data_IF_990882941117
#
_entry.id   IF_990882941117
#
_cell.length_a   1.000
_cell.length_b   1.000
_cell.length_c   1.000
_cell.angle_alpha   90.00
_cell.angle_beta   90.00
_cell.angle_gamma   90.00
#
_symmetry.space_group_name_H-M   'P 1'
#
loop_
_entity.id
_entity.type
_entity.pdbx_description
1 polymer ?
#
# COMPACT_ATOMS: atom_id res chain seq x y z
N UNK A 1 2.56 -17.86 -0.37
CA UNK A 1 2.79 -17.20 -2.07
C UNK A 1 1.73 -15.89 -2.28
N UNK A 2 0.54 -16.15 -2.07
CA UNK A 2 -0.71 -14.70 -2.65
C UNK A 2 -0.18 -14.13 -2.07
N UNK A 3 -0.13 -13.64 -0.19
CA UNK A 3 0.41 -12.28 0.63
C UNK A 3 1.98 -12.29 0.46
N UNK A 4 2.71 -12.45 -0.54
CA UNK A 4 4.09 -12.65 -1.21
C UNK A 4 3.70 -11.52 -2.82
N UNK A 5 2.48 -11.66 -3.00
CA UNK A 5 2.55 -10.71 -3.89
C UNK A 5 1.95 -9.57 -3.78
N UNK A 6 2.12 -9.24 -2.31
CA UNK A 6 1.40 -7.95 -2.47
C UNK A 6 2.65 -7.66 -1.74
N UNK A 7 4.08 -7.98 -1.51
CA UNK A 7 4.74 -7.75 -0.58
C UNK A 7 6.27 -7.32 -1.83
N UNK A 8 5.73 -8.16 -2.78
CA UNK A 8 7.37 -8.30 -3.62
C UNK A 8 6.60 -7.16 -5.26
N UNK A 9 7.77 -6.05 -5.42
CA UNK A 9 7.17 -5.13 -6.02
C UNK A 9 7.89 -5.08 -7.30
N UNK A 10 8.49 -6.09 -7.41
CA UNK A 10 9.60 -6.69 -8.36
C UNK A 10 9.03 -7.91 -9.34
N UNK A 11 7.42 -8.64 -9.24
CA UNK A 11 6.95 -9.28 -9.72
C UNK A 11 6.29 -9.18 -11.14
N UNK A 12 6.99 -8.47 -12.21
CA UNK A 12 6.69 -8.68 -13.25
C UNK A 12 5.76 -9.66 -14.22
N UNK A 13 5.89 -10.99 -13.23
CA UNK A 13 5.80 -12.31 -13.30
C UNK A 13 4.36 -12.65 -13.89
N UNK A 14 3.34 -11.94 -13.40
CA UNK A 14 2.01 -12.24 -13.31
C UNK A 14 0.97 -11.78 -14.32
N UNK A 15 1.24 -10.99 -15.23
CA UNK A 15 0.66 -10.07 -15.52
C UNK A 15 0.94 -8.13 -15.37
N UNK A 16 0.59 -7.60 -16.18
CA UNK A 16 0.48 -5.76 -16.08
C UNK A 16 -0.09 -5.11 -15.42
N UNK A 17 0.28 -4.37 -14.42
CA UNK A 17 0.24 -3.84 -13.34
C UNK A 17 -1.01 -2.80 -13.41
N UNK A 18 -2.18 -2.54 -13.01
CA UNK A 18 -3.33 -2.04 -13.43
C UNK A 18 -3.11 -0.28 -13.12
N UNK A 19 -3.42 0.06 -14.05
CA UNK A 19 -3.41 1.91 -13.81
C UNK A 19 -4.49 2.84 -13.15
N UNK A 20 -3.82 3.19 -12.09
CA UNK A 20 -4.83 3.67 -11.19
C UNK A 20 -5.08 5.06 -11.32
N UNK A 21 -5.92 5.88 -11.40
CA UNK A 21 -6.19 7.44 -11.55
C UNK A 21 -5.53 7.73 -9.99
N UNK A 22 -4.70 9.22 -10.77
CA UNK A 22 -4.02 9.74 -9.79
C UNK A 22 -4.53 10.36 -8.96
N UNK A 23 -5.51 11.13 -9.77
CA UNK A 23 -6.30 12.04 -9.24
C UNK A 23 -7.73 11.85 -9.34
N UNK A 24 -8.72 12.91 -8.38
CA UNK A 24 -9.96 12.86 -8.76
C UNK A 24 -10.54 13.73 -10.15
N UNK A 25 -10.82 13.48 -11.05
CA UNK A 25 -12.01 13.91 -12.16
C UNK A 25 -12.74 13.72 -13.48
N UNK A 26 -12.39 14.51 -14.22
CA UNK A 26 -13.22 13.79 -15.34
C UNK A 26 -12.33 13.15 -16.23
N UNK A 27 -12.50 11.66 -16.34
CA UNK A 27 -11.33 10.75 -17.46
C UNK A 27 -12.15 10.90 -18.83
N UNK A 28 -10.68 11.31 -19.84
CA UNK A 28 -10.86 11.67 -21.39
C UNK A 28 -9.84 10.19 -22.04
N UNK A 29 -10.19 9.87 -22.82
CA UNK A 29 -9.48 8.46 -23.17
C UNK A 29 -9.35 8.83 -25.18
N UNK A 30 -7.97 9.13 -25.33
CA UNK A 30 -7.83 9.49 -26.71
C UNK A 30 -7.39 8.24 -27.63
N UNK A 31 -7.78 7.68 -28.24
CA UNK A 31 -6.97 6.73 -29.09
C UNK A 31 -5.89 7.37 -30.07
N UNK A 32 -4.96 7.11 -30.00
CA UNK A 32 -3.42 7.31 -30.76
C UNK A 32 -3.14 5.83 -31.37
N UNK A 33 -2.28 5.80 -32.50
CA UNK A 33 -2.36 4.69 -33.39
C UNK A 33 -1.71 3.28 -32.30
N UNK A 34 -0.81 3.62 -31.46
CA UNK A 34 -0.45 2.54 -30.65
C UNK A 34 -0.33 2.50 -29.02
N UNK A 35 -1.48 3.41 -28.50
CA UNK A 35 -1.36 4.28 -27.44
C UNK A 35 -2.95 4.47 -26.97
N UNK A 36 -3.15 4.59 -25.97
CA UNK A 36 -4.21 5.44 -25.48
C UNK A 36 -3.56 6.59 -24.63
N UNK A 37 -3.89 8.07 -25.03
CA UNK A 37 -3.90 8.97 -24.49
C UNK A 37 -4.71 9.36 -23.40
N UNK A 38 -4.56 8.84 -21.98
CA UNK A 38 -5.66 9.61 -20.91
C UNK A 38 -5.23 10.64 -20.20
N UNK A 39 -6.07 11.61 -20.22
CA UNK A 39 -6.53 12.75 -19.36
C UNK A 39 -7.28 13.21 -18.29
N UNK A 40 -7.16 13.33 -17.33
CA UNK A 40 -8.05 13.72 -15.95
C UNK A 40 -8.03 15.47 -15.81
N UNK A 41 -9.35 15.77 -16.16
CA UNK A 41 -9.22 17.03 -16.17
C UNK A 41 -10.34 17.41 -15.07
N UNK A 42 -10.08 18.91 -14.79
CA UNK A 42 -11.37 19.11 -13.45
C UNK A 42 -12.53 19.02 -13.19
N UNK A 43 -13.10 18.55 -12.47
CA UNK A 43 -14.85 18.34 -12.78
C UNK A 43 -15.68 19.92 -12.86
N UNK A 44 -14.68 20.94 -12.59
CA UNK A 44 -15.17 22.68 -12.54
C UNK A 44 -15.16 23.27 -13.96
N UNK A 45 -13.88 22.91 -14.31
CA UNK A 45 -13.00 23.69 -15.33
C UNK A 45 -12.80 22.48 -16.33
N UNK A 46 -13.22 22.41 -17.44
CA UNK A 46 -13.29 20.97 -18.23
C UNK A 46 -11.82 21.67 -19.31
N UNK A 47 -11.60 23.03 -19.25
CA UNK A 47 -10.27 23.43 -20.01
C UNK A 47 -9.00 23.02 -18.96
N UNK A 48 -8.85 22.73 -17.93
CA UNK A 48 -7.91 22.60 -17.07
C UNK A 48 -7.42 21.02 -16.94
N UNK A 49 -6.37 20.71 -17.25
CA UNK A 49 -6.28 19.07 -17.57
C UNK A 49 -5.18 19.47 -16.36
N UNK A 50 -5.25 18.48 -15.42
CA UNK A 50 -4.54 18.18 -14.01
C UNK A 50 -3.64 17.25 -14.37
N UNK A 51 -4.31 15.91 -14.74
CA UNK A 51 -2.59 15.01 -15.32
C UNK A 51 -3.30 14.52 -16.54
N UNK A 52 -2.22 14.04 -17.51
CA UNK A 52 -2.22 13.36 -18.29
C UNK A 52 -0.60 12.03 -18.64
N UNK A 53 -0.85 11.08 -18.92
CA UNK A 53 -0.29 9.53 -19.50
C UNK A 53 -0.80 8.81 -20.20
N UNK A 54 -0.05 8.19 -20.76
CA UNK A 54 -0.03 7.36 -22.02
C UNK A 54 -0.31 5.73 -21.51
N UNK A 55 -1.07 5.14 -22.12
CA UNK A 55 -1.21 3.24 -21.67
C UNK A 55 -1.26 2.70 -23.30
N UNK A 56 -0.27 1.30 -23.23
CA UNK A 56 -0.08 1.20 -24.67
C UNK A 56 -1.69 0.53 -24.96
N UNK A 57 -2.21 0.58 -26.29
CA UNK A 57 -3.52 0.18 -27.07
C UNK A 57 -3.72 -0.97 -26.69
N UNK A 58 -3.18 -2.29 -25.82
CA UNK A 58 -3.14 -3.43 -25.68
C UNK A 58 -3.85 -3.67 -24.53
N UNK A 59 -4.16 -2.39 -23.42
CA UNK A 59 -4.69 -2.98 -22.42
C UNK A 59 -6.01 -3.14 -22.57
N UNK A 60 -7.04 -3.43 -21.00
CA UNK A 60 -8.33 -3.55 -21.37
C UNK A 60 -8.57 -2.65 -20.57
N UNK A 61 -9.76 -1.51 -20.48
CA UNK A 61 -10.37 -0.69 -19.11
C UNK A 61 -11.21 -1.83 -18.22
N UNK A 62 -11.44 -1.16 -17.33
CA UNK A 62 -12.49 -1.67 -16.64
C UNK A 62 -13.82 -1.88 -16.35
N UNK A 63 -14.73 -3.07 -16.78
CA UNK A 63 -15.99 -2.27 -16.94
C UNK A 63 -16.45 -0.80 -16.44
N UNK A 64 -17.24 -0.20 -17.11
CA UNK A 64 -17.51 1.52 -16.56
C UNK A 64 -17.24 2.54 -16.90
N UNK A 65 -15.23 2.40 -17.41
CA UNK A 65 -14.40 2.91 -17.45
C UNK A 65 -14.88 3.32 -19.01
N UNK A 66 -15.61 4.62 -19.21
CA UNK A 66 -15.84 5.30 -20.87
C UNK A 66 -14.94 6.85 -20.88
N UNK A 67 -14.88 7.65 -22.17
CA UNK A 67 -14.56 8.58 -22.15
C UNK A 67 -15.57 9.44 -21.61
N UNK A 68 -14.77 10.73 -20.83
CA UNK A 68 -15.91 11.80 -20.27
C UNK A 68 -16.40 11.00 -18.33
N UNK A 69 -16.01 9.52 -17.97
CA UNK A 69 -16.63 9.20 -17.04
C UNK A 69 -15.54 9.98 -15.85
N UNK A 70 -16.29 9.99 -14.34
CA UNK A 70 -15.85 10.55 -13.31
C UNK A 70 -15.02 9.91 -12.74
N UNK A 71 -13.97 9.79 -12.24
CA UNK A 71 -12.70 8.87 -11.55
C UNK A 71 -12.73 9.95 -10.21
N UNK A 72 -12.12 8.72 -9.17
CA UNK A 72 -12.30 9.44 -7.94
C UNK A 72 -10.24 9.02 -8.00
N UNK A 73 -9.57 9.72 -7.22
CA UNK A 73 -8.28 9.05 -7.03
C UNK A 73 -8.00 7.82 -6.34
N UNK A 74 -7.22 6.84 -7.14
CA UNK A 74 -6.98 5.35 -6.65
C UNK A 74 -8.48 4.53 -7.26
N UNK A 75 -8.66 5.21 -7.69
CA UNK A 75 -9.81 4.10 -9.40
C UNK A 75 -9.23 3.69 -10.01
N UNK A 76 -9.12 1.95 -10.13
CA UNK A 76 -8.84 1.36 -11.24
C UNK A 76 -9.14 1.46 -12.42
N UNK A 77 -8.06 2.13 -13.50
CA UNK A 77 -9.27 2.43 -14.95
C UNK A 77 -8.66 1.04 -15.82
N UNK A 78 -7.70 0.34 -15.73
CA UNK A 78 -7.00 -0.65 -16.71
C UNK A 78 -6.77 -2.03 -15.91
N UNK A 79 -7.26 -3.11 -16.49
CA UNK A 79 -7.71 -4.29 -15.90
C UNK A 79 -5.54 -4.63 -15.70
N UNK A 80 -6.14 -4.93 -14.49
CA UNK A 80 -4.48 -5.95 -13.86
C UNK A 80 -4.19 -5.74 -12.29
N UNK A 81 -3.25 -6.03 -11.87
CA UNK A 81 -2.69 -6.31 -10.80
C UNK A 81 -2.90 -4.80 -10.15
N UNK A 82 -3.54 -4.36 -8.53
CA UNK A 82 -3.37 -3.63 -7.97
C UNK A 82 -2.23 -3.11 -7.61
N UNK A 83 -1.18 -2.05 -7.97
CA UNK A 83 -0.53 -1.42 -6.97
C UNK A 83 -0.98 -1.06 -5.39
N UNK A 84 -0.93 -1.72 -4.24
CA UNK A 84 -1.80 -1.24 -3.26
C UNK A 84 -0.52 -0.16 -2.75
N UNK A 85 0.83 -0.01 -2.93
CA UNK A 85 1.57 0.84 -2.45
C UNK A 85 1.14 2.50 -3.05
N UNK A 86 1.34 2.20 -4.50
CA UNK A 86 0.48 3.21 -5.30
C UNK A 86 -1.17 3.44 -5.20
N UNK A 87 -1.81 2.67 -4.32
CA UNK A 87 -3.10 2.88 -3.87
C UNK A 87 -3.32 3.83 -2.60
N UNK A 88 -2.25 3.23 -1.79
CA UNK A 88 -1.92 4.11 -0.40
C UNK A 88 -1.62 4.91 -0.25
N UNK A 89 -1.06 5.70 -1.19
CA UNK A 89 -0.58 6.91 -1.60
C UNK A 89 -1.62 7.73 -2.00
N UNK A 90 -2.39 7.06 -2.80
CA UNK A 90 -3.75 7.77 -3.47
C UNK A 90 -4.64 8.12 -2.67
N UNK A 91 -4.74 6.90 -2.35
CA UNK A 91 -6.12 6.60 -1.47
C UNK A 91 -6.05 7.00 0.62
N UNK A 92 -6.77 6.60 1.22
CA UNK A 92 -7.02 6.46 2.90
C UNK A 92 -6.70 4.61 3.04
N UNK A 93 -6.62 4.50 4.31
CA UNK A 93 -6.11 3.53 4.65
C UNK A 93 -7.27 2.31 4.89
N UNK A 94 -8.69 2.75 4.51
CA UNK A 94 -9.97 2.18 4.82
C UNK A 94 -10.42 1.80 3.48
N UNK A 95 -9.94 2.55 2.33
CA UNK A 95 -10.17 2.12 1.54
C UNK A 95 -9.09 1.36 0.13
N UNK A 96 -7.85 1.38 0.56
CA UNK A 96 -6.89 0.15 0.62
C UNK A 96 -6.96 -0.83 0.97
N UNK A 97 -7.44 -0.96 2.34
CA UNK A 97 -8.06 -1.91 2.97
C UNK A 97 -8.73 -3.17 2.86
N UNK A 98 -10.62 -1.72 1.83
CA UNK A 98 -11.36 -2.27 1.46
C UNK A 98 -10.87 -3.38 0.27
N UNK A 99 -9.92 -2.41 -0.88
CA UNK A 99 -9.55 -3.02 -2.41
C UNK A 99 -8.82 -4.72 -1.83
N UNK A 100 -7.79 -4.42 -0.89
CA UNK A 100 -7.29 -5.04 -0.67
C UNK A 100 -8.27 -6.45 -0.34
N UNK A 101 -8.79 -6.65 1.10
CA UNK A 101 -9.55 -7.39 0.97
C UNK A 101 -10.53 -8.03 0.06
N UNK A 102 -10.89 -7.21 -1.18
CA UNK A 102 -11.74 -7.96 -2.34
C UNK A 102 -10.79 -8.56 -2.98
N UNK A 103 -9.50 -8.22 -3.51
CA UNK A 103 -8.74 -8.75 -4.12
C UNK A 103 -8.25 -10.00 -3.79
N UNK A 104 -8.13 -10.47 -2.47
CA UNK A 104 -7.58 -11.31 -1.83
C UNK A 104 -9.02 -12.14 -1.90
N UNK A 105 -10.22 -11.71 -1.26
CA UNK A 105 -11.54 -13.26 -1.97
C UNK A 105 -11.75 -13.25 -3.10
N UNK A 106 -11.44 -12.35 -3.80
CA UNK A 106 -11.89 -12.80 -5.17
C UNK A 106 -10.97 -14.12 -5.81
N UNK A 107 -9.92 -14.45 -5.16
CA UNK A 107 -8.90 -15.07 -5.62
C UNK A 107 -9.47 -16.33 -5.03
N UNK A 108 -9.84 -16.50 -3.42
CA UNK A 108 -9.90 -17.57 -2.82
C UNK A 108 -11.21 -18.16 -3.22
N UNK A 109 -12.43 -17.03 -3.26
CA UNK A 109 -13.80 -17.65 -4.10
C UNK A 109 -13.47 -18.22 -5.52
N UNK A 110 -12.70 -17.90 -6.24
CA UNK A 110 -12.58 -17.94 -7.83
C UNK A 110 -11.66 -19.80 -7.62
N UNK A 111 -11.30 -20.13 -6.68
CA UNK A 111 -10.89 -21.53 -6.08
C UNK A 111 -11.83 -22.09 -5.37
N UNK A 112 -12.95 -21.67 -5.30
CA UNK A 112 -14.03 -22.17 -4.64
C UNK A 112 -14.11 -22.05 -2.94
N UNK A 113 -13.22 -21.65 -2.20
CA UNK A 113 -13.08 -21.20 -0.37
C UNK A 113 -13.89 -19.81 -0.16
N UNK A 114 -14.96 -20.08 0.48
CA UNK A 114 -15.38 -18.83 0.85
C UNK A 114 -14.56 -18.55 2.33
N UNK A 115 -14.18 -17.12 2.55
CA UNK A 115 -13.62 -16.71 3.62
C UNK A 115 -14.29 -15.48 3.92
N UNK A 116 -14.45 -15.77 5.60
CA UNK A 116 -14.81 -14.22 6.08
C UNK A 116 -14.20 -13.40 5.86
N UNK A 117 -14.03 -12.05 5.58
CA UNK A 117 -13.45 -11.43 5.56
C UNK A 117 -12.64 -10.57 6.99
N UNK A 118 -13.41 -10.73 7.93
CA UNK A 118 -12.58 -10.65 9.10
C UNK A 118 -11.17 -11.10 8.94
N UNK A 119 -10.84 -12.47 8.18
CA UNK A 119 -9.71 -12.91 8.42
C UNK A 119 -8.70 -12.35 7.49
N UNK A 120 -8.96 -11.97 6.28
CA UNK A 120 -8.19 -10.74 5.69
C UNK A 120 -8.16 -9.72 6.23
N UNK A 121 -8.99 -9.26 6.96
CA UNK A 121 -8.58 -7.47 7.60
C UNK A 121 -7.58 -7.84 8.72
N UNK A 122 -7.58 -8.62 9.22
CA UNK A 122 -6.50 -8.74 10.49
C UNK A 122 -5.79 -8.54 10.05
N UNK A 123 -4.99 -9.64 8.63
CA UNK A 123 -4.19 -9.39 8.13
C UNK A 123 -3.59 -8.31 7.72
N UNK A 124 -4.55 -7.55 7.31
CA UNK A 124 -4.52 -6.49 6.54
C UNK A 124 -3.91 -5.29 7.07
N UNK A 125 -4.84 -5.23 8.42
CA UNK A 125 -4.37 -4.50 9.36
C UNK A 125 -3.11 -4.26 9.84
N UNK A 126 -2.70 -5.48 9.93
CA UNK A 126 -1.35 -5.56 10.07
C UNK A 126 -0.09 -5.39 9.41
N UNK A 127 -0.49 -5.48 7.72
CA UNK A 127 0.19 -5.10 6.89
C UNK A 127 0.51 -3.64 6.48
N UNK A 128 -0.79 -3.00 7.13
CA UNK A 128 -0.84 -1.11 6.66
C UNK A 128 -0.58 -0.38 8.32
N UNK A 129 -0.11 -1.27 9.15
CA UNK A 129 0.10 -0.37 10.35
C UNK A 129 1.01 0.60 10.45
N UNK A 130 2.53 0.25 9.67
CA UNK A 130 3.61 0.74 9.74
C UNK A 130 3.84 1.99 8.99
N UNK A 131 4.24 3.10 9.11
CA UNK A 131 5.12 4.07 8.13
C UNK A 131 6.65 4.01 7.87
N UNK A 132 6.94 4.59 6.81
CA UNK A 132 8.55 4.59 6.67
C UNK A 132 8.73 5.90 7.08
N UNK A 133 9.90 6.44 7.65
CA UNK A 133 10.51 7.47 8.15
C UNK A 133 11.30 8.00 6.68
N UNK A 134 11.06 8.76 5.87
CA UNK A 134 11.68 9.95 5.11
C UNK A 134 12.54 10.48 5.56
N UNK A 135 12.12 11.56 6.88
CA UNK A 135 12.66 12.72 7.62
C UNK A 135 12.79 12.20 8.84
N UNK A 136 13.64 12.41 9.73
CA UNK A 136 13.82 12.01 11.41
C UNK A 136 13.73 13.50 12.00
N UNK A 137 14.17 14.47 11.17
CA UNK A 137 13.84 15.68 12.55
C UNK A 137 14.49 15.82 13.57
N UNK A 138 14.11 16.11 14.58
CA UNK A 138 14.71 16.21 15.44
C UNK A 138 14.36 14.49 16.52
N UNK A 139 13.37 13.84 16.48
CA UNK A 139 13.21 12.83 16.51
C UNK A 139 14.76 11.58 16.36
N UNK A 140 14.32 10.34 17.61
CA UNK A 140 15.42 9.31 17.67
C UNK A 140 15.29 8.48 16.51
N UNK A 141 14.12 8.58 15.49
CA UNK A 141 13.95 7.58 14.21
C UNK A 141 15.36 7.62 13.17
N UNK A 142 15.37 6.67 12.76
CA UNK A 142 16.38 6.59 11.62
C UNK A 142 15.83 6.37 10.08
N UNK A 143 16.58 7.24 9.22
CA UNK A 143 16.18 7.06 8.02
C UNK A 143 15.92 5.77 7.86
N UNK A 144 14.46 5.50 6.69
CA UNK A 144 13.74 4.25 5.75
C UNK A 144 13.46 3.51 6.99
N UNK A 145 13.20 3.80 8.73
CA UNK A 145 12.88 2.89 9.84
C UNK A 145 10.98 2.85 9.31
N UNK A 146 11.10 1.67 9.90
CA UNK A 146 9.63 1.26 9.90
C UNK A 146 8.95 1.31 11.17
N UNK A 147 8.07 2.50 11.52
CA UNK A 147 7.68 2.53 12.95
C UNK A 147 5.65 2.43 12.88
N UNK A 148 5.43 1.87 14.04
CA UNK A 148 4.22 2.09 14.53
C UNK A 148 3.31 3.44 13.82
N UNK A 149 2.56 3.40 12.87
CA UNK A 149 1.98 4.85 12.52
C UNK A 149 1.02 5.72 13.98
N UNK A 150 1.14 4.92 15.04
CA UNK A 150 0.49 5.76 16.44
C UNK A 150 1.64 6.30 17.17
N UNK A 151 2.46 5.78 17.26
CA UNK A 151 3.77 5.76 18.16
C UNK A 151 4.41 6.50 17.01
N UNK A 152 4.41 6.97 15.72
CA UNK A 152 5.07 7.86 15.03
C UNK A 152 4.02 8.70 15.20
N UNK A 153 2.46 9.10 14.99
CA UNK A 153 1.71 10.06 15.64
C UNK A 153 2.01 11.30 16.83
N UNK A 154 2.13 10.40 17.91
CA UNK A 154 2.62 10.61 18.73
C UNK A 154 3.74 11.71 19.29
N UNK A 155 4.65 10.82 18.80
CA UNK A 155 5.69 11.32 18.52
C UNK A 155 5.75 12.61 17.84
N UNK A 156 5.42 12.68 16.98
CA UNK A 156 5.40 14.40 15.80
C UNK A 156 4.62 15.46 17.05
N UNK A 157 3.37 15.10 16.98
CA UNK A 157 3.17 16.40 18.39
C UNK A 157 3.61 16.34 19.52
N UNK A 158 4.66 15.04 20.29
CA UNK A 158 5.18 15.53 21.14
C UNK A 158 6.23 16.69 21.11
N UNK A 159 7.36 16.66 19.66
CA UNK A 159 8.48 16.99 18.62
C UNK A 159 7.46 18.81 19.01
N UNK A 160 6.44 18.56 18.34
CA UNK A 160 5.78 19.83 17.62
C UNK A 160 5.48 20.55 19.05
N UNK A 161 4.93 20.10 19.87
CA UNK A 161 4.38 21.15 21.50
C UNK A 161 5.81 21.10 21.73
N UNK A 162 6.87 20.83 21.85
CA UNK A 162 8.12 21.45 21.90
C UNK A 162 8.94 22.24 21.42
N UNK A 163 8.96 22.81 20.15
CA UNK A 163 9.28 23.47 19.13
C UNK A 163 10.29 22.98 18.42
N UNK A 164 10.15 21.98 18.25
CA UNK A 164 11.24 21.24 17.34
C UNK A 164 10.49 20.79 15.93
N UNK A 165 11.55 20.38 15.38
CA UNK A 165 11.16 20.27 13.89
C UNK A 165 10.75 18.40 14.50
N UNK A 166 9.14 18.01 13.62
CA UNK A 166 8.93 16.79 13.41
C UNK A 166 9.04 16.11 12.62
N UNK A 167 9.23 14.63 12.77
CA UNK A 167 9.98 13.95 12.00
C UNK A 167 8.99 13.53 10.65
N UNK A 168 8.67 13.36 9.26
CA UNK A 168 7.75 12.73 8.27
C UNK A 168 8.22 11.22 7.88
N UNK A 169 7.13 10.87 7.38
CA UNK A 169 6.89 9.74 6.67
C UNK A 169 5.94 9.40 5.99
N UNK A 170 6.49 8.02 4.90
CA UNK A 170 5.74 7.98 4.01
C UNK A 170 4.52 6.15 4.63
N UNK A 171 3.17 6.66 3.96
CA UNK A 171 2.89 5.02 4.33
C UNK A 171 3.60 3.68 3.85
N UNK A 172 3.34 2.84 4.68
CA UNK A 172 3.78 1.92 3.67
C UNK A 172 3.33 0.64 4.05
N UNK A 173 3.25 -0.30 2.85
CA UNK A 173 2.62 -1.64 2.78
C UNK A 173 3.62 -2.55 3.47
N UNK A 174 3.61 -3.27 4.20
CA UNK A 174 4.81 -4.48 4.76
C UNK A 174 4.03 -5.89 3.88
N UNK A 175 4.88 -6.71 3.82
CA UNK A 175 4.24 -8.29 3.10
C UNK A 175 4.30 -9.03 4.80
N UNK A 176 3.62 -10.31 4.77
CA UNK A 176 3.44 -11.14 5.69
C UNK A 176 4.53 -11.36 6.26
N UNK A 177 6.09 -11.73 5.54
CA UNK A 177 6.97 -12.28 6.21
C UNK A 177 7.82 -10.76 7.15
N UNK A 178 7.34 -9.52 7.02
CA UNK A 178 8.41 -8.53 7.36
C UNK A 178 7.83 -8.16 8.54
N UNK A 179 6.34 -8.58 8.12
CA UNK A 179 5.06 -7.98 9.68
C UNK A 179 5.37 -8.92 10.53
N UNK A 180 5.55 -9.87 10.37
CA UNK A 180 5.55 -11.30 11.27
C UNK A 180 7.44 -11.33 12.01
N UNK A 181 8.42 -10.28 11.17
CA UNK A 181 10.07 -10.09 12.00
C UNK A 181 9.53 -9.01 12.59
N UNK A 182 9.01 -8.06 12.38
CA UNK A 182 8.94 -6.71 12.96
C UNK A 182 8.02 -6.88 13.56
N UNK A 183 7.52 -7.55 14.91
CA UNK A 183 6.72 -7.61 15.84
C UNK A 183 7.73 -7.09 17.26
N UNK A 184 7.19 -6.57 18.58
CA UNK A 184 8.28 -6.40 19.13
C UNK A 184 8.42 -7.73 19.88
N UNK A 185 7.75 -8.42 19.93
CA UNK A 185 8.09 -9.49 20.77
C UNK A 185 8.59 -10.64 19.53
N UNK A 186 10.21 -10.80 20.02
CA UNK A 186 11.42 -11.33 19.27
C UNK A 186 10.60 -13.17 18.96
N UNK A 187 9.83 -13.60 20.17
CA UNK A 187 9.52 -14.85 20.38
C UNK A 187 8.48 -15.71 19.59
N UNK A 188 7.49 -14.57 19.27
CA UNK A 188 6.74 -14.82 18.54
C UNK A 188 7.30 -14.59 16.97
N UNK A 189 8.20 -13.53 16.81
CA UNK A 189 8.16 -13.50 15.36
C UNK A 189 9.34 -15.28 15.25
N UNK A 190 10.58 -15.72 16.38
CA UNK A 190 11.06 -17.10 16.00
C UNK A 190 10.05 -18.02 16.31
N UNK A 191 8.81 -18.18 16.56
CA UNK A 191 7.55 -18.96 16.27
C UNK A 191 7.45 -19.22 14.65
N UNK A 192 7.25 -17.59 14.33
CA UNK A 192 6.43 -17.74 12.75
C UNK A 192 7.42 -18.47 11.76
N UNK A 193 8.75 -17.65 11.15
CA UNK A 193 9.82 -18.10 10.43
C UNK A 193 11.45 -17.54 11.47
N UNK A 194 12.31 -18.22 10.46
CA UNK A 194 13.31 -18.19 10.71
C UNK A 194 14.07 -17.94 12.45
N UNK A 195 13.34 -19.53 13.09
CA UNK A 195 13.58 -19.21 14.16
C UNK A 195 14.95 -19.48 14.67
N UNK A 196 16.28 -19.73 13.97
CA UNK A 196 17.39 -20.21 14.46
C UNK A 196 17.77 -18.34 14.54
N UNK A 197 18.03 -18.03 13.30
CA UNK A 197 18.32 -17.07 12.73
C UNK A 197 18.32 -15.37 14.27
N UNK A 198 16.16 -15.64 14.49
CA UNK A 198 15.71 -14.78 15.59
C UNK A 198 16.61 -15.27 17.02
N UNK A 199 16.56 -16.12 17.14
CA UNK A 199 16.95 -16.22 18.55
C UNK A 199 18.44 -16.11 18.57
N UNK A 200 19.37 -16.33 17.48
CA UNK A 200 20.73 -15.87 17.19
C UNK A 200 20.84 -14.80 17.77
N UNK A 201 19.90 -13.66 16.80
CA UNK A 201 20.41 -12.54 17.25
C UNK A 201 19.40 -11.52 18.36
N UNK A 202 19.05 -12.27 19.46
CA UNK A 202 17.99 -11.70 20.71
C UNK A 202 19.17 -12.40 21.68
N UNK A 203 20.04 -13.66 21.36
CA UNK A 203 20.71 -14.24 22.20
C UNK A 203 22.33 -13.23 22.20
N UNK A 204 22.44 -12.86 21.01
CA UNK A 204 23.92 -11.93 20.64
C UNK A 204 23.36 -10.73 21.66
N UNK A 205 22.09 -9.96 21.55
CA UNK A 205 21.67 -8.65 21.84
C UNK A 205 21.36 -8.05 23.16
N UNK A 206 20.90 -9.53 23.65
CA UNK A 206 20.81 -9.68 25.35
C UNK A 206 19.22 -9.35 25.29
N UNK A 207 18.52 -9.25 24.48
CA UNK A 207 16.96 -8.82 24.66
C UNK A 207 15.95 -9.52 25.19
N UNK A 208 15.33 -9.11 26.06
CA UNK A 208 14.47 -9.69 26.80
C UNK A 208 12.75 -9.44 26.23
N UNK A 209 12.56 -10.43 25.72
CA UNK A 209 10.96 -10.60 25.58
C UNK A 209 9.85 -10.61 26.11
N UNK A 210 8.87 -9.11 26.55
CA UNK A 210 7.98 -8.52 27.56
C UNK A 210 6.61 -9.61 27.12
N UNK A 211 6.42 -10.44 26.53
CA UNK A 211 5.31 -11.26 25.92
C UNK A 211 3.78 -10.47 25.96
N UNK A 212 4.08 -9.75 25.01
CA UNK A 212 2.67 -8.48 24.99
C UNK A 212 1.96 -9.09 23.68
#
# INVERSE_FOLDING_TARGET
RMFDVVGNVNEKILGREADLAPVSGVLHITPETTEYLLRIVDADDASRVIEEWRVPASVRFMPGIEDGVVVRAGDQITRGFVNFRMLRRLTDIESTMHTFVESVKDVYTSQGVELNDKHIEVIARQMLRRVQVTNPGDSSYLLGQYVDRYVFAETVQNIALAGGTPPEAEPAILGTLKVASSIDSWLSSASFIRTAGVLTSAAIEGDVDHLL
#
